data_IF_063106923892
#
_entry.id   IF_063106923892
#
_cell.length_a   1.000
_cell.length_b   1.000
_cell.length_c   1.000
_cell.angle_alpha   90.00
_cell.angle_beta   90.00
_cell.angle_gamma   90.00
#
_symmetry.space_group_name_H-M   'P 1'
#
loop_
_entity.id
_entity.type
_entity.pdbx_description
1 polymer ?
#
# COMPACT_ATOMS: atom_id res chain seq x y z
N UNK A 1 -15.05 -9.08 4.98
CA UNK A 1 -13.88 -9.49 5.29
C UNK A 1 -12.43 -8.55 4.77
N UNK A 2 -12.31 -8.26 5.67
CA UNK A 2 -11.27 -6.84 5.28
C UNK A 2 -9.57 -7.33 4.83
N UNK A 3 -9.01 -6.45 4.37
CA UNK A 3 -7.53 -7.13 3.49
C UNK A 3 -6.60 -7.16 4.87
N UNK A 4 -6.92 -6.75 6.08
CA UNK A 4 -6.18 -6.43 7.49
C UNK A 4 -6.13 -7.89 7.83
N UNK A 5 -7.55 -8.46 8.10
CA UNK A 5 -7.99 -9.73 8.25
C UNK A 5 -7.31 -10.89 7.39
N UNK A 6 -7.18 -10.83 5.80
CA UNK A 6 -6.54 -11.15 5.34
C UNK A 6 -5.20 -11.41 5.48
N UNK A 7 -4.38 -10.57 5.52
CA UNK A 7 -2.91 -10.00 6.14
C UNK A 7 -3.04 -10.79 7.31
N UNK A 8 -3.63 -11.13 7.70
CA UNK A 8 -3.44 -11.92 9.66
C UNK A 8 -3.71 -13.51 9.35
N UNK A 9 -5.02 -13.78 7.97
CA UNK A 9 -4.81 -15.21 7.84
C UNK A 9 -3.30 -15.87 6.98
N UNK A 10 -3.15 -14.83 6.28
CA UNK A 10 -1.76 -15.15 5.51
C UNK A 10 -0.49 -15.34 6.18
N UNK A 11 -0.57 -14.81 7.46
CA UNK A 11 0.79 -14.68 8.27
C UNK A 11 1.24 -13.84 7.57
N UNK A 12 0.72 -12.91 7.05
CA UNK A 12 1.76 -11.60 5.99
C UNK A 12 2.34 -10.27 7.27
N UNK A 13 2.00 -9.97 8.33
CA UNK A 13 2.08 -8.97 9.17
C UNK A 13 3.65 -8.72 8.82
N UNK A 14 4.56 -9.09 8.59
CA UNK A 14 5.50 -8.54 8.66
C UNK A 14 6.10 -7.91 7.30
N UNK A 15 5.92 -8.55 6.50
CA UNK A 15 5.54 -7.91 4.91
C UNK A 15 5.20 -6.75 4.81
N UNK A 16 3.81 -6.59 5.76
CA UNK A 16 2.80 -6.03 5.81
C UNK A 16 3.12 -4.33 6.31
N UNK A 17 3.94 -4.99 7.03
CA UNK A 17 4.50 -3.75 7.94
C UNK A 17 6.32 -3.33 7.63
N UNK A 18 6.59 -4.06 6.99
CA UNK A 18 7.71 -3.56 5.57
C UNK A 18 7.27 -2.57 4.54
N UNK A 19 6.07 -3.27 4.25
CA UNK A 19 5.28 -2.29 2.77
C UNK A 19 4.73 -0.90 3.48
N UNK A 20 4.63 -0.80 4.96
CA UNK A 20 4.08 0.89 5.20
C UNK A 20 4.91 1.20 5.54
N UNK A 21 6.00 0.73 6.18
CA UNK A 21 7.06 1.64 6.09
C UNK A 21 7.72 2.39 4.66
N UNK A 22 8.16 1.64 4.06
CA UNK A 22 8.16 2.12 2.44
C UNK A 22 7.52 3.24 2.48
N UNK A 23 5.88 2.65 2.24
CA UNK A 23 4.66 3.80 1.46
C UNK A 23 5.08 5.23 2.53
N UNK A 24 5.23 5.18 4.14
CA UNK A 24 5.09 6.12 4.61
C UNK A 24 6.31 6.80 4.08
N UNK A 25 7.66 6.42 3.77
CA UNK A 25 8.72 7.14 2.95
C UNK A 25 8.75 7.66 1.79
N UNK A 26 7.87 7.14 1.40
CA UNK A 26 7.49 7.66 -0.34
C UNK A 26 6.79 8.79 0.11
N UNK A 27 5.48 8.37 0.43
CA UNK A 27 4.54 9.64 0.86
C UNK A 27 5.27 10.92 1.03
N UNK A 28 6.21 10.90 2.78
CA UNK A 28 7.08 12.20 2.97
C UNK A 28 8.14 12.29 1.58
N UNK A 29 8.48 11.95 0.95
CA UNK A 29 9.33 12.61 -0.44
C UNK A 29 8.09 13.20 -0.92
N UNK A 30 7.00 12.70 -1.82
CA UNK A 30 6.34 12.68 -2.92
C UNK A 30 5.47 14.42 -2.26
N UNK A 31 5.13 14.43 -0.77
CA UNK A 31 5.04 15.44 -0.14
C UNK A 31 5.80 16.92 -0.41
N UNK A 32 6.77 16.56 -0.20
CA UNK A 32 8.25 17.80 -0.73
C UNK A 32 8.21 18.22 -1.90
N UNK A 33 7.92 17.25 -3.09
CA UNK A 33 8.11 17.68 -3.92
C UNK A 33 6.53 18.34 -4.61
N UNK A 34 5.44 18.25 -3.96
CA UNK A 34 3.98 19.15 -3.84
C UNK A 34 3.53 18.07 -4.18
N UNK A 35 3.52 16.63 -4.28
CA UNK A 35 2.35 15.50 -4.88
C UNK A 35 1.64 15.40 -3.95
N UNK A 36 0.35 15.10 -4.09
CA UNK A 36 -0.59 14.67 -2.99
C UNK A 36 -0.58 13.22 -2.78
N UNK A 37 -0.65 12.70 -1.76
CA UNK A 37 -0.89 11.51 -0.83
C UNK A 37 -2.09 11.02 -2.41
N UNK A 38 -3.10 10.94 -2.44
CA UNK A 38 -4.06 10.66 -3.15
C UNK A 38 -3.43 10.14 -5.02
N UNK A 39 -2.60 10.83 -4.95
CA UNK A 39 -2.02 11.09 -6.57
C UNK A 39 -1.13 9.84 -6.33
N UNK A 40 -0.29 9.75 -5.53
CA UNK A 40 0.98 8.77 -5.32
C UNK A 40 -0.01 7.41 -5.36
N UNK A 41 -1.26 6.73 -4.32
CA UNK A 41 -2.05 6.17 -4.56
C UNK A 41 -2.83 5.56 -5.45
N UNK A 42 -3.13 6.48 -5.76
CA UNK A 42 -4.15 6.41 -7.13
C UNK A 42 -2.74 5.15 -8.26
N UNK A 43 -1.86 6.27 -8.68
CA UNK A 43 -1.06 5.59 -9.74
C UNK A 43 -0.21 4.32 -9.30
N UNK A 44 0.20 4.23 -7.47
CA UNK A 44 0.48 2.71 -7.24
C UNK A 44 -0.39 1.59 -7.73
N UNK A 45 -1.54 2.08 -7.43
CA UNK A 45 -3.23 0.68 -7.66
C UNK A 45 -2.94 1.19 -9.05
N UNK A 46 -2.71 1.45 -9.85
CA UNK A 46 -2.85 1.60 -11.96
C UNK A 46 -2.04 0.54 -11.69
N UNK A 47 -0.66 0.84 -11.24
CA UNK A 47 0.85 0.08 -11.41
C UNK A 47 0.69 -1.47 -11.11
N UNK A 48 0.40 -1.46 -9.58
CA UNK A 48 0.06 -3.04 -9.04
C UNK A 48 -0.94 -3.45 -9.81
N UNK A 49 -2.00 -2.92 -10.29
CA UNK A 49 -3.27 -3.93 -10.89
C UNK A 49 -2.74 -4.36 -12.27
N UNK A 50 -1.87 -3.29 -12.93
CA UNK A 50 -1.22 -4.02 -14.14
C UNK A 50 -0.41 -5.05 -13.74
N UNK A 51 0.41 -4.97 -13.04
CA UNK A 51 1.64 -6.44 -13.02
C UNK A 51 0.54 -7.78 -12.22
N UNK A 52 -0.70 -7.31 -12.05
CA UNK A 52 -1.80 -8.58 -11.77
C UNK A 52 -0.80 -8.80 -9.79
N UNK A 53 -0.45 -7.98 -9.04
CA UNK A 53 0.11 -8.34 -7.77
C UNK A 53 -0.95 -8.17 -6.83
N UNK A 54 -1.63 -9.92 -6.74
CA UNK A 54 -2.12 -9.78 -5.48
C UNK A 54 -2.58 -9.12 -4.57
N UNK A 55 -1.03 -10.01 -3.72
CA UNK A 55 -0.88 -9.22 -2.57
C UNK A 55 -0.23 -7.34 -2.23
N UNK A 56 0.09 -7.12 -3.62
CA UNK A 56 0.48 -5.61 -3.45
C UNK A 56 -0.70 -4.82 -3.23
N UNK A 57 -2.17 -5.31 -3.94
CA UNK A 57 -3.63 -4.91 -4.04
C UNK A 57 -3.82 -4.88 -2.65
N UNK A 58 -3.70 -6.20 -1.89
CA UNK A 58 -4.02 -6.29 -0.29
C UNK A 58 -3.37 -5.61 0.77
N UNK A 59 -2.03 -5.18 0.45
CA UNK A 59 -1.41 -4.68 1.21
C UNK A 59 -1.56 -3.25 1.26
N UNK A 60 -1.78 -1.99 0.03
CA UNK A 60 -2.45 -1.10 -0.47
C UNK A 60 -4.17 -0.71 0.06
N UNK A 61 -5.06 -1.82 0.16
CA UNK A 61 -6.29 -1.76 0.30
C UNK A 61 -5.92 -1.72 2.37
N UNK A 62 -5.29 -2.37 2.72
CA UNK A 62 -4.98 -2.50 3.90
C UNK A 62 -4.04 -1.45 4.88
N UNK A 63 -3.77 -0.50 3.95
CA UNK A 63 -2.81 0.88 4.32
C UNK A 63 -3.81 1.97 4.01
N UNK A 64 -4.55 2.04 3.21
CA UNK A 64 -5.86 3.05 2.65
C UNK A 64 -6.81 3.41 4.13
N UNK A 65 -7.39 1.63 4.41
CA UNK A 65 -8.33 2.40 5.88
C UNK A 65 -7.08 2.63 7.08
N UNK A 66 -6.21 2.56 7.23
CA UNK A 66 -5.72 3.47 8.30
C UNK A 66 -5.70 4.64 8.59
#
# INVERSE_FOLDING_TARGET
MNSKELIKILELENEYEEFRKVMNEVLIKFELLGISEDVVIENLFEKIKKEKSILGLIFLDAYEDE
#
